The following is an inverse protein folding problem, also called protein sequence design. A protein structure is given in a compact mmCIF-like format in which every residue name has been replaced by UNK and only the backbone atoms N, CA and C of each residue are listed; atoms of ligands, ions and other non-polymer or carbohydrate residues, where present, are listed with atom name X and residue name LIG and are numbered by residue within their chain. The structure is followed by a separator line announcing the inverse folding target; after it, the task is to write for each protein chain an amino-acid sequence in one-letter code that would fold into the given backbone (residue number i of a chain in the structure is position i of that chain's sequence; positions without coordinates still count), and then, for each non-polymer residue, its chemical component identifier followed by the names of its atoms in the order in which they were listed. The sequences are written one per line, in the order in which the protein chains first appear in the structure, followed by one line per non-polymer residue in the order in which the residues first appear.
data_IF_058684356519
#
_entry.id   IF_058684356519
#
_cell.length_a   1.000
_cell.length_b   1.000
_cell.length_c   1.000
_cell.angle_alpha   90.00
_cell.angle_beta   90.00
_cell.angle_gamma   90.00
#
_symmetry.space_group_name_H-M   'P 1'
#
loop_
_entity.id
_entity.type
_entity.pdbx_description
1 polymer ?
#
# COMPACT_ATOMS: atom_id res chain seq x y z
N UNK A 1 -16.69 3.19 -2.73
CA UNK A 1 -14.83 3.19 -2.85
C UNK A 1 -14.61 4.15 -2.00
N UNK A 2 -13.56 3.82 -0.83
CA UNK A 2 -13.64 5.34 0.45
C UNK A 2 -11.75 5.04 0.17
N UNK A 3 -11.26 6.05 -0.49
CA UNK A 3 -9.70 6.33 -0.64
C UNK A 3 -9.27 7.22 0.21
N UNK A 4 -7.80 7.21 0.91
CA UNK A 4 -7.22 7.88 1.51
C UNK A 4 -7.30 9.22 1.22
N UNK A 5 -6.91 10.76 1.83
CA UNK A 5 -6.94 11.74 1.20
C UNK A 5 -5.58 11.61 0.23
N UNK A 6 -4.46 11.33 0.40
CA UNK A 6 -3.07 11.32 -0.21
C UNK A 6 -3.82 10.79 -2.12
N UNK A 7 -4.20 8.95 -1.56
CA UNK A 7 -5.17 8.77 -2.99
C UNK A 7 -5.99 9.72 -3.74
N UNK A 8 -6.87 10.02 -3.17
CA UNK A 8 -7.49 11.26 -3.56
C UNK A 8 -6.92 12.43 -4.61
N UNK A 9 -5.46 12.67 -3.54
CA UNK A 9 -4.74 13.72 -4.00
C UNK A 9 -4.15 13.66 -5.48
N UNK A 10 -3.56 12.25 -5.75
CA UNK A 10 -3.14 11.35 -6.54
C UNK A 10 -3.91 11.23 -7.87
N UNK A 11 -4.85 10.66 -7.42
CA UNK A 11 -6.07 10.60 -9.21
C UNK A 11 -6.21 12.20 -9.43
N UNK A 12 -6.69 13.17 -8.72
CA UNK A 12 -7.04 14.60 -8.99
C UNK A 12 -5.69 15.04 -9.95
N UNK A 13 -4.29 14.78 -9.77
CA UNK A 13 -3.25 15.35 -10.15
C UNK A 13 -2.57 14.31 -11.36
N UNK A 14 -2.95 13.30 -11.56
CA UNK A 14 -3.10 12.22 -12.24
C UNK A 14 -1.93 12.01 -12.04
N UNK A 15 -0.65 11.29 -11.04
CA UNK A 15 0.01 11.00 -10.65
C UNK A 15 0.37 9.26 -10.63
N UNK A 16 0.89 8.68 -10.47
CA UNK A 16 1.33 7.36 -11.10
C UNK A 16 0.64 6.69 -9.08
N UNK A 17 -0.17 5.50 -9.65
CA UNK A 17 -0.55 5.11 -8.06
C UNK A 17 -0.37 3.51 -8.40
N UNK A 18 0.07 3.05 -7.18
CA UNK A 18 0.60 1.58 -7.39
C UNK A 18 -0.06 1.14 -6.23
N UNK A 19 -1.37 0.16 -6.56
CA UNK A 19 -2.09 -0.80 -5.40
C UNK A 19 -1.15 -1.69 -5.11
N UNK A 20 -1.51 -2.12 -3.75
CA UNK A 20 -0.18 -3.01 -2.83
C UNK A 20 -1.93 -4.33 -2.45
N UNK A 21 -1.27 -5.25 -2.35
CA UNK A 21 -2.33 -6.58 -2.16
C UNK A 21 -2.38 -6.89 -1.08
N UNK A 22 -3.47 -6.96 -0.16
CA UNK A 22 -3.77 -7.09 1.48
C UNK A 22 -3.58 -8.32 1.94
N UNK A 23 -4.05 -9.70 0.69
CA UNK A 23 -4.02 -11.16 1.12
C UNK A 23 -2.89 -11.30 1.33
N UNK A 24 -1.85 -11.04 0.44
CA UNK A 24 -0.43 -11.60 0.55
C UNK A 24 -0.33 -11.38 2.00
N UNK A 25 0.04 -9.79 2.75
CA UNK A 25 0.63 -9.42 3.63
C UNK A 25 -0.58 -10.20 4.88
N UNK A 26 -1.55 -10.57 4.94
CA UNK A 26 -2.18 -11.20 6.08
C UNK A 26 -2.61 -12.44 6.55
N UNK A 27 -2.10 -13.42 5.25
CA UNK A 27 -1.99 -14.67 5.01
C UNK A 27 -1.04 -15.31 5.06
N UNK A 28 -0.40 -14.11 4.19
CA UNK A 28 1.04 -15.09 3.20
C UNK A 28 1.90 -15.11 3.69
N UNK A 29 2.14 -14.37 4.73
CA UNK A 29 3.30 -14.22 5.63
C UNK A 29 2.83 -13.94 7.16
N UNK A 30 4.04 -14.46 8.20
CA UNK A 30 3.50 -14.30 9.69
C UNK A 30 4.01 -13.07 10.37
N UNK A 31 3.21 -13.05 11.32
CA UNK A 31 4.00 -12.00 12.29
C UNK A 31 5.23 -11.80 12.76
N UNK A 32 6.16 -10.93 13.24
CA UNK A 32 5.77 -9.63 12.67
C UNK A 32 6.02 -9.37 11.34
N UNK A 33 6.72 -9.94 10.79
CA UNK A 33 7.18 -9.67 9.00
C UNK A 33 6.11 -9.14 8.30
N UNK A 34 4.94 -9.65 7.94
CA UNK A 34 3.86 -9.01 7.32
C UNK A 34 3.86 -7.43 7.31
N UNK A 35 3.97 -7.07 8.66
CA UNK A 35 4.29 -5.48 8.72
C UNK A 35 5.04 -5.09 8.77
N UNK A 36 6.53 -5.04 8.61
CA UNK A 36 7.51 -5.17 8.25
C UNK A 36 7.76 -5.02 6.42
N UNK A 37 7.47 -6.42 6.15
CA UNK A 37 7.40 -6.12 4.67
C UNK A 37 6.68 -5.21 4.10
N UNK A 38 4.95 -4.71 4.34
CA UNK A 38 4.00 -3.68 4.06
C UNK A 38 4.62 -2.63 4.21
N UNK A 39 5.33 -2.23 5.36
CA UNK A 39 5.84 -0.56 5.49
C UNK A 39 7.10 -0.93 4.20
N UNK A 40 8.08 -1.44 4.46
CA UNK A 40 9.27 -1.43 2.98
C UNK A 40 8.44 -1.59 1.98
N UNK A 41 7.70 -2.06 1.54
CA UNK A 41 7.15 -1.91 0.13
C UNK A 41 6.32 -0.76 -0.24
N UNK A 42 5.41 0.17 0.69
CA UNK A 42 5.02 1.19 1.01
C UNK A 42 6.35 2.08 0.73
N UNK A 43 7.18 2.27 1.69
CA UNK A 43 8.68 3.10 1.46
C UNK A 43 9.18 3.20 -0.07
N UNK A 44 9.67 1.69 -1.00
CA UNK A 44 9.84 1.96 -2.65
C UNK A 44 8.75 2.09 -3.29
N UNK A 45 7.36 2.48 -3.04
CA UNK A 45 6.58 3.26 -3.86
C UNK A 45 6.37 4.76 -3.35
N UNK A 46 6.76 5.02 -2.64
CA UNK A 46 6.75 6.40 -2.67
C UNK A 46 7.80 7.11 -3.20
#
# INVERSE_FOLDING_TARGET
MNYSQEVLHALKAKTPIVALESTIISHGMPRPINLQVAQEVEEIVR
#
